data_IF_286906550119
#
_entry.id   IF_286906550119
#
_cell.length_a   1.000
_cell.length_b   1.000
_cell.length_c   1.000
_cell.angle_alpha   90.00
_cell.angle_beta   90.00
_cell.angle_gamma   90.00
#
_symmetry.space_group_name_H-M   'P 1'
#
loop_
_entity.id
_entity.type
_entity.pdbx_description
1 polymer ?
#
# COMPACT_ATOMS: atom_id res chain seq x y z
N UNK A 1 31.81 1.46 -8.78
CA UNK A 1 31.35 0.72 -7.80
C UNK A 1 30.73 2.05 -7.10
N UNK A 2 28.90 2.39 -7.39
CA UNK A 2 28.30 3.69 -6.36
C UNK A 2 27.37 2.82 -5.74
N UNK A 3 28.12 3.11 -4.78
CA UNK A 3 26.81 2.72 -3.22
C UNK A 3 25.80 3.52 -3.30
N UNK A 4 24.53 3.21 -4.01
CA UNK A 4 23.50 4.12 -4.26
C UNK A 4 22.75 3.90 -2.59
N UNK A 5 22.18 5.31 -2.49
CA UNK A 5 21.84 5.54 -0.47
C UNK A 5 20.90 5.15 -0.09
N UNK A 6 21.00 3.52 -0.08
CA UNK A 6 20.29 2.70 0.30
C UNK A 6 20.08 2.89 2.00
N UNK A 7 20.32 4.05 2.27
CA UNK A 7 21.00 4.06 4.06
C UNK A 7 20.43 4.94 4.72
N UNK A 8 18.90 5.79 4.07
CA UNK A 8 18.30 6.39 4.30
C UNK A 8 17.23 5.87 4.96
N UNK A 9 16.83 4.53 4.84
CA UNK A 9 15.37 3.79 5.49
C UNK A 9 15.89 2.90 6.38
N UNK A 10 16.41 2.90 7.21
CA UNK A 10 16.92 1.92 7.90
C UNK A 10 15.81 1.74 9.39
N UNK A 11 14.69 2.29 9.40
CA UNK A 11 13.69 1.93 10.40
C UNK A 11 12.61 1.43 9.74
N UNK A 12 12.57 -0.06 9.79
CA UNK A 12 11.62 -0.71 9.69
C UNK A 12 10.05 -0.24 10.40
N UNK A 13 10.20 0.90 10.94
CA UNK A 13 8.80 1.07 11.81
C UNK A 13 8.25 2.25 11.08
N UNK A 14 9.06 2.81 9.91
CA UNK A 14 8.85 4.32 9.02
C UNK A 14 8.30 3.59 7.63
N UNK A 15 8.12 2.25 7.24
CA UNK A 15 7.83 2.18 6.35
C UNK A 15 6.25 1.94 5.90
N UNK A 16 6.48 2.81 4.94
CA UNK A 16 4.58 3.44 4.28
C UNK A 16 4.15 1.87 3.76
N UNK A 17 2.96 1.77 3.99
CA UNK A 17 2.52 0.49 3.14
C UNK A 17 2.62 -0.20 2.20
N UNK A 18 3.10 0.40 0.90
CA UNK A 18 3.54 -0.14 -0.28
C UNK A 18 5.03 -0.57 -0.01
N UNK A 19 5.95 0.14 0.34
CA UNK A 19 6.63 0.20 1.16
C UNK A 19 7.55 -1.28 1.81
N UNK A 20 6.79 -1.47 2.55
CA UNK A 20 6.46 -2.47 3.56
C UNK A 20 6.12 -4.10 2.54
N UNK A 21 4.78 -3.83 1.89
CA UNK A 21 4.08 -4.51 1.22
C UNK A 21 5.34 -4.83 0.05
N UNK A 22 6.05 -4.08 -0.59
CA UNK A 22 7.45 -4.59 -1.37
C UNK A 22 8.44 -5.37 -0.74
N UNK A 23 8.79 -5.23 0.55
CA UNK A 23 10.16 -5.67 1.48
C UNK A 23 8.90 -7.56 1.48
N UNK A 24 8.26 -7.70 1.73
CA UNK A 24 7.36 -8.82 1.87
C UNK A 24 7.73 -9.38 0.45
N UNK A 25 7.19 -8.74 -0.64
CA UNK A 25 7.48 -9.63 -1.76
C UNK A 25 9.01 -9.75 -2.16
N UNK A 26 9.86 -9.08 -1.83
CA UNK A 26 11.20 -9.33 -1.95
C UNK A 26 11.73 -10.97 -1.31
N UNK A 27 11.20 -10.73 0.31
CA UNK A 27 11.34 -11.89 0.65
C UNK A 27 10.74 -13.24 0.75
N UNK A 28 9.57 -12.96 0.21
CA UNK A 28 8.61 -14.35 0.52
C UNK A 28 7.84 -14.40 -1.47
N UNK A 29 8.27 -13.38 -2.29
CA UNK A 29 8.18 -13.91 -3.47
C UNK A 29 9.04 -14.19 -4.37
N UNK A 30 9.23 -13.92 -6.03
CA UNK A 30 10.05 -14.06 -6.91
C UNK A 30 11.35 -13.59 -6.41
N UNK A 31 12.42 -13.93 -5.85
CA UNK A 31 13.75 -13.47 -4.83
C UNK A 31 14.41 -13.92 -3.59
N UNK A 32 13.24 -14.88 -2.91
CA UNK A 32 13.02 -14.91 -1.64
C UNK A 32 12.89 -16.07 -1.37
N UNK A 33 12.24 -16.48 -0.50
CA UNK A 33 11.83 -18.19 0.62
C UNK A 33 10.01 -18.20 -0.32
N UNK A 34 9.81 -18.86 -1.22
CA UNK A 34 8.61 -18.84 -1.93
C UNK A 34 7.56 -19.15 -1.66
N UNK A 35 7.09 -18.53 -0.78
CA UNK A 35 6.01 -18.66 0.24
C UNK A 35 4.67 -17.42 -0.21
N UNK A 36 3.99 -17.97 -1.21
CA UNK A 36 2.78 -17.18 -2.10
C UNK A 36 1.71 -17.10 -1.21
N UNK A 37 1.51 -17.89 -0.12
CA UNK A 37 0.21 -17.72 1.14
C UNK A 37 0.93 -16.39 1.93
N UNK A 38 2.29 -16.18 2.45
CA UNK A 38 2.22 -15.09 2.70
C UNK A 38 2.19 -14.11 1.89
N UNK A 39 2.74 -13.29 0.58
CA UNK A 39 2.49 -12.60 -0.18
C UNK A 39 0.74 -12.21 0.01
N UNK A 40 0.03 -13.08 -0.45
CA UNK A 40 -1.11 -12.90 -0.78
C UNK A 40 -2.14 -12.44 0.39
N UNK A 41 -1.19 -12.97 1.53
CA UNK A 41 -2.26 -12.71 3.01
C UNK A 41 -1.96 -10.87 3.60
N UNK A 42 -0.63 -10.92 3.17
CA UNK A 42 0.22 -9.32 3.20
C UNK A 42 -0.51 -8.31 2.46
N UNK A 43 -0.97 -8.36 1.28
CA UNK A 43 -2.09 -8.28 0.08
C UNK A 43 -3.04 -7.43 1.00
N UNK A 44 -4.24 -8.68 0.99
CA UNK A 44 -5.13 -9.01 1.47
C UNK A 44 -5.12 -7.89 2.76
N UNK A 45 -4.35 -7.88 3.97
CA UNK A 45 -4.13 -7.40 4.97
C UNK A 45 -3.85 -5.73 4.72
N UNK A 46 -3.12 -5.37 2.91
CA UNK A 46 -2.86 -4.19 3.02
C UNK A 46 -3.98 -3.14 1.94
N UNK A 47 -4.58 -3.91 1.47
CA UNK A 47 -5.94 -4.10 0.75
C UNK A 47 -7.11 -3.25 1.31
N UNK A 48 -7.16 -4.28 2.14
CA UNK A 48 -8.53 -4.47 3.68
C UNK A 48 -9.08 -2.75 4.01
N UNK A 49 -7.71 -1.89 4.47
CA UNK A 49 -8.15 -0.93 4.99
C UNK A 49 -8.41 0.46 4.02
N UNK A 50 -7.62 0.22 2.79
CA UNK A 50 -8.63 0.99 1.87
C UNK A 50 -9.91 0.83 1.40
N UNK A 51 -9.71 -0.67 1.49
CA UNK A 51 -11.53 -0.95 0.89
C UNK A 51 -12.51 -0.19 2.33
N UNK A 52 -11.82 -0.67 3.20
CA UNK A 52 -12.86 -0.07 3.94
C UNK A 52 -12.95 1.40 4.67
N UNK A 53 -12.02 2.40 3.84
CA UNK A 53 -11.52 4.06 3.80
C UNK A 53 -12.98 4.06 2.60
N UNK A 54 -12.75 3.69 1.77
CA UNK A 54 -13.41 4.07 0.50
C UNK A 54 -14.70 3.93 0.78
N UNK A 55 -15.52 3.12 1.18
CA UNK A 55 -16.63 2.79 1.88
C UNK A 55 -17.25 3.86 2.95
N UNK A 56 -16.80 4.13 3.85
CA UNK A 56 -16.69 5.29 4.81
C UNK A 56 -16.34 6.44 3.85
N UNK A 57 -15.42 6.60 3.07
CA UNK A 57 -15.85 7.71 2.54
C UNK A 57 -16.81 8.08 1.24
N UNK A 58 -17.40 7.09 0.42
CA UNK A 58 -18.38 6.80 -0.93
C UNK A 58 -19.53 7.96 -0.51
N UNK A 59 -20.03 8.07 0.62
CA UNK A 59 -21.41 8.92 0.93
C UNK A 59 -20.52 10.43 0.45
N UNK A 60 -19.17 10.74 1.01
CA UNK A 60 -18.47 12.14 0.75
C UNK A 60 -17.81 12.39 -0.45
N UNK A 61 -17.51 11.19 -1.12
CA UNK A 61 -17.46 11.32 -2.32
C UNK A 61 -18.24 11.40 -3.34
N UNK A 62 -19.23 11.14 -3.37
CA UNK A 62 -20.38 11.44 -4.16
C UNK A 62 -21.27 12.48 -4.06
N UNK A 63 -21.06 13.66 -2.23
CA UNK A 63 -21.65 14.75 -2.40
C UNK A 63 -20.63 15.92 -3.12
N UNK A 64 -18.82 15.49 -2.93
CA UNK A 64 -17.99 15.93 -3.31
C UNK A 64 -17.96 16.25 -5.04
N UNK A 65 -18.14 15.25 -5.83
CA UNK A 65 -18.54 14.85 -7.13
C UNK A 65 -19.57 15.74 -7.19
N UNK A 66 -20.73 15.48 -6.87
CA UNK A 66 -22.38 16.23 -7.26
C UNK A 66 -22.29 18.12 -7.21
N UNK A 67 -21.12 18.50 -5.83
CA UNK A 67 -20.62 19.52 -5.58
C UNK A 67 -19.83 20.40 -6.63
N UNK A 68 -19.34 19.93 -7.45
CA UNK A 68 -18.59 20.38 -8.47
C UNK A 68 -18.64 19.93 -9.72
N UNK A 69 -19.94 19.58 -9.70
CA UNK A 69 -20.68 19.39 -11.33
C UNK A 69 -21.46 20.78 -11.53
N UNK A 70 -22.13 21.47 -9.94
CA UNK A 70 -23.11 22.60 -10.26
C UNK A 70 -22.33 23.61 -9.95
N UNK A 71 -21.01 24.09 -10.46
CA UNK A 71 -20.53 25.47 -10.42
C UNK A 71 -19.44 25.35 -11.72
N UNK A 72 -19.79 24.46 -12.93
CA UNK A 72 -19.55 25.08 -14.56
C UNK A 72 -20.87 25.28 -14.93
#
# INVERSE_FOLDING_TARGET
>A
NPVKPLIYLRSPQLYTLPLGLKTILDRFGQGGEMEWEVVMAASVIVTLPMIIIFFLGQRYFLEGIATTGLKG
#
